data_IF_726966166947
#
_entry.id   IF_726966166947
#
_cell.length_a   1.000
_cell.length_b   1.000
_cell.length_c   1.000
_cell.angle_alpha   90.00
_cell.angle_beta   90.00
_cell.angle_gamma   90.00
#
_symmetry.space_group_name_H-M   'P 1'
#
loop_
_entity.id
_entity.type
_entity.pdbx_description
1 polymer ?
#
# COMPACT_ATOMS: atom_id res chain seq x y z
N UNK A 1 -8.14 -15.17 6.43
CA UNK A 1 -7.41 -14.96 5.40
C UNK A 1 -8.23 -15.05 3.90
N UNK A 2 -8.07 -14.45 3.14
CA UNK A 2 -9.20 -14.49 1.65
C UNK A 2 -8.17 -15.04 1.15
N UNK A 3 -8.49 -16.07 0.43
CA UNK A 3 -7.64 -16.99 -1.14
C UNK A 3 -6.67 -16.05 -1.63
N UNK A 4 -5.92 -15.77 -2.37
CA UNK A 4 -5.11 -14.82 -3.61
C UNK A 4 -6.72 -14.45 -4.71
N UNK A 5 -6.89 -15.55 -5.24
CA UNK A 5 -8.47 -15.31 -6.09
C UNK A 5 -9.51 -14.75 -5.24
N UNK A 6 -9.94 -14.91 -4.33
CA UNK A 6 -11.07 -13.51 -3.70
C UNK A 6 -10.63 -12.18 -3.24
N UNK A 7 -9.15 -12.05 -2.31
CA UNK A 7 -8.31 -10.70 -2.62
C UNK A 7 -8.72 -10.16 -3.64
N UNK A 8 -8.05 -10.87 -4.83
CA UNK A 8 -8.28 -9.94 -6.13
C UNK A 8 -9.38 -10.02 -6.53
N UNK A 9 -10.65 -10.59 -6.55
CA UNK A 9 -11.60 -10.25 -7.21
C UNK A 9 -12.28 -9.09 -6.11
N UNK A 10 -12.46 -9.19 -4.65
CA UNK A 10 -12.94 -7.89 -3.66
C UNK A 10 -11.90 -6.90 -4.52
N UNK A 11 -10.90 -6.72 -4.38
CA UNK A 11 -10.40 -5.95 -4.90
C UNK A 11 -10.08 -5.33 -6.09
N UNK A 12 -10.86 -5.96 -7.14
CA UNK A 12 -11.24 -5.30 -8.29
C UNK A 12 -12.61 -4.63 -8.56
N UNK A 13 -13.16 -5.55 -7.33
CA UNK A 13 -14.86 -5.05 -7.15
C UNK A 13 -14.47 -3.51 -6.92
N UNK A 14 -14.31 -3.34 -5.89
CA UNK A 14 -13.97 -2.13 -4.58
C UNK A 14 -12.77 -0.83 -5.57
N UNK A 15 -12.16 -1.43 -6.57
CA UNK A 15 -11.53 -0.39 -7.25
C UNK A 15 -12.37 0.24 -8.53
N UNK A 16 -13.25 -0.68 -9.26
CA UNK A 16 -14.19 -0.56 -10.29
C UNK A 16 -15.32 0.57 -9.33
N UNK A 17 -15.83 0.26 -8.57
CA UNK A 17 -16.73 0.66 -7.82
C UNK A 17 -16.27 2.86 -7.18
N UNK A 18 -14.54 2.43 -7.14
CA UNK A 18 -14.09 4.01 -6.54
C UNK A 18 -13.56 5.05 -7.67
N UNK A 19 -13.26 4.35 -8.79
CA UNK A 19 -13.06 4.98 -10.39
C UNK A 19 -12.84 4.14 -11.29
N UNK A 20 -14.18 3.55 -12.34
CA UNK A 20 -13.23 2.80 -13.60
C UNK A 20 -12.62 2.97 -14.02
N UNK A 21 -12.21 4.09 -14.40
CA UNK A 21 -11.39 4.88 -14.97
C UNK A 21 -9.87 4.79 -14.96
N UNK A 22 -9.48 4.76 -13.55
CA UNK A 22 -8.17 3.92 -13.14
C UNK A 22 -8.56 2.58 -13.05
N UNK A 23 -9.75 1.52 -12.44
CA UNK A 23 -9.69 0.41 -12.61
C UNK A 23 -9.15 -0.09 -14.37
N UNK A 24 -9.44 0.58 -15.42
CA UNK A 24 -9.43 0.02 -16.45
C UNK A 24 -7.97 -0.27 -17.13
N UNK A 25 -7.23 0.52 -16.35
CA UNK A 25 -5.70 0.88 -16.86
C UNK A 25 -5.23 -0.15 -16.01
N UNK A 26 -5.33 -0.83 -14.58
CA UNK A 26 -4.89 -1.84 -13.98
C UNK A 26 -3.90 -3.07 -14.16
N UNK A 27 -3.20 -3.57 -13.90
CA UNK A 27 -2.83 -5.04 -14.32
C UNK A 27 -2.07 -5.37 -12.79
N UNK A 28 -2.90 -6.72 -12.47
CA UNK A 28 -2.48 -7.60 -11.10
C UNK A 28 -0.57 -7.78 -11.79
N UNK A 29 0.23 -7.40 -10.63
CA UNK A 29 1.39 -7.37 -10.71
C UNK A 29 1.37 -8.99 -10.21
N UNK A 30 1.25 -8.84 -8.62
CA UNK A 30 1.36 -10.19 -7.74
C UNK A 30 0.14 -9.99 -6.86
N UNK A 31 0.04 -11.31 -5.58
CA UNK A 31 -0.91 -10.86 -5.04
C UNK A 31 -0.31 -11.76 -3.62
N UNK A 32 -0.03 -11.38 -2.18
CA UNK A 32 0.49 -12.17 -1.81
C UNK A 32 -0.13 -11.24 0.18
N UNK A 33 0.49 -12.88 0.90
CA UNK A 33 0.20 -11.71 2.34
C UNK A 33 0.81 -10.56 2.24
N UNK A 34 0.66 -10.12 3.08
CA UNK A 34 1.19 -8.72 3.83
C UNK A 34 0.46 -8.53 5.71
N UNK A 35 1.45 -8.32 6.46
CA UNK A 35 1.64 -8.15 7.61
C UNK A 35 1.71 -7.10 7.72
N UNK A 36 1.22 -5.73 8.89
CA UNK A 36 1.74 -4.54 9.05
C UNK A 36 1.57 -4.51 10.89
N UNK A 37 2.49 -3.89 11.12
CA UNK A 37 2.58 -3.62 12.72
C UNK A 37 2.08 -2.46 13.13
N UNK A 38 0.69 -2.65 13.52
CA UNK A 38 0.30 -0.83 14.27
C UNK A 38 0.41 -0.71 15.44
N UNK A 39 0.61 0.54 16.26
CA UNK A 39 -0.03 1.11 17.45
C UNK A 39 -1.38 1.28 18.07
N UNK A 40 -2.07 0.35 18.54
CA UNK A 40 -3.72 0.89 18.91
C UNK A 40 -3.47 2.15 19.99
N UNK A 41 -4.92 2.61 19.61
CA UNK A 41 -4.94 3.59 20.90
C UNK A 41 -4.60 3.56 22.68
N UNK A 42 -4.36 2.16 22.65
CA UNK A 42 -3.90 1.96 24.04
C UNK A 42 -2.55 1.74 24.31
N UNK A 43 -1.77 2.12 23.28
CA UNK A 43 -0.60 1.63 23.07
C UNK A 43 -0.10 0.39 22.84
N UNK A 44 -0.77 -0.60 22.54
CA UNK A 44 -0.23 -1.91 22.85
C UNK A 44 -0.18 -2.33 21.18
N UNK A 45 0.68 -2.77 20.41
CA UNK A 45 1.50 -3.14 19.44
C UNK A 45 1.04 -4.34 19.23
N UNK A 46 -0.43 -4.16 17.69
CA UNK A 46 -1.04 -5.45 17.00
C UNK A 46 -0.41 -5.88 15.55
N UNK A 47 -0.35 -7.08 14.98
CA UNK A 47 -0.15 -7.55 13.83
C UNK A 47 -1.28 -7.88 12.93
N UNK A 48 -1.82 -6.39 12.12
CA UNK A 48 -3.02 -6.51 11.16
C UNK A 48 -2.38 -7.29 9.62
N UNK A 49 -3.18 -8.09 9.62
CA UNK A 49 -2.79 -9.29 8.33
C UNK A 49 -3.77 -9.03 7.69
N UNK A 50 -3.63 -9.76 5.85
CA UNK A 50 -4.33 -9.12 4.97
C UNK A 50 -3.41 -9.70 3.87
N UNK A 51 -4.73 -10.04 2.46
CA UNK A 51 -3.68 -10.11 1.21
C UNK A 51 -3.32 -9.17 0.57
N UNK A 52 -2.39 -8.81 0.13
CA UNK A 52 -1.88 -7.58 -0.64
C UNK A 52 -2.19 -7.75 -2.53
N UNK A 53 -3.14 -7.33 -3.09
CA UNK A 53 -3.07 -7.52 -4.49
C UNK A 53 -2.27 -5.97 -4.95
N UNK A 54 -1.23 -6.16 -5.43
CA UNK A 54 -0.81 -5.10 -6.13
C UNK A 54 -0.67 -4.95 -7.30
N UNK A 55 -0.55 -3.94 -8.33
CA UNK A 55 -1.43 -3.90 -9.35
C UNK A 55 -0.31 -2.91 -10.28
N UNK A 56 -0.19 -2.31 -11.10
CA UNK A 56 0.31 -1.55 -11.73
C UNK A 56 -0.52 -1.09 -13.13
N UNK A 57 -0.35 0.20 -12.79
CA UNK A 57 -1.44 1.28 -13.99
C UNK A 57 -0.70 1.19 -15.56
N UNK A 58 -0.91 1.82 -16.37
CA UNK A 58 -0.75 1.83 -17.34
C UNK A 58 0.35 3.02 -17.83
N UNK A 59 -0.20 4.09 -16.69
CA UNK A 59 0.45 5.46 -16.64
C UNK A 59 2.03 4.84 -16.03
N UNK A 60 2.07 3.86 -15.14
CA UNK A 60 3.42 3.05 -14.59
C UNK A 60 3.00 3.19 -13.14
N UNK A 61 2.99 4.17 -12.70
CA UNK A 61 2.45 4.07 -11.21
C UNK A 61 1.55 2.71 -10.35
N UNK A 62 1.71 2.15 -9.27
CA UNK A 62 1.39 1.49 -8.57
C UNK A 62 -0.12 1.95 -7.85
N UNK A 63 -0.62 0.54 -7.56
CA UNK A 63 -1.69 1.50 -6.91
C UNK A 63 -1.83 -0.25 -5.75
N UNK A 64 -2.07 -0.51 -5.20
CA UNK A 64 -2.45 -1.50 -3.86
C UNK A 64 -3.64 -1.14 -3.36
N UNK A 65 -4.39 -2.68 -2.87
CA UNK A 65 -5.69 -2.83 -1.88
C UNK A 65 -5.00 -4.44 -1.15
N UNK A 66 -5.07 -3.94 0.18
CA UNK A 66 -4.90 -5.57 1.18
C UNK A 66 -6.11 -5.71 1.52
N UNK A 67 -6.35 -6.43 1.32
CA UNK A 67 -7.80 -7.43 1.48
C UNK A 67 -7.88 -8.49 2.74
N UNK A 68 -8.61 -8.34 3.72
CA UNK A 68 -8.78 -8.90 5.31
C UNK A 68 -9.35 -10.29 5.55
N UNK A 69 -9.37 -10.82 6.43
CA UNK A 69 -10.54 -11.71 6.48
C UNK A 69 -11.73 -11.39 6.71
N UNK A 70 -13.21 -12.32 6.03
CA UNK A 70 -14.15 -11.83 5.57
C UNK A 70 -14.12 -10.65 4.68
N UNK A 71 -13.47 -11.02 3.81
CA UNK A 71 -13.52 -9.98 2.54
C UNK A 71 -13.15 -8.44 2.38
N UNK A 72 -12.82 -8.08 3.78
CA UNK A 72 -12.44 -6.60 4.30
C UNK A 72 -11.75 -5.76 3.80
N UNK A 73 -11.80 -4.57 3.22
CA UNK A 73 -10.64 -3.78 2.60
C UNK A 73 -10.22 -3.10 3.71
N UNK A 74 -8.96 -3.68 4.21
CA UNK A 74 -8.32 -2.81 5.48
C UNK A 74 -7.47 -1.59 4.85
N UNK A 75 -6.81 -1.33 3.82
CA UNK A 75 -6.09 -0.37 3.49
C UNK A 75 -5.87 -0.21 1.77
N UNK A 76 -5.67 0.85 0.85
CA UNK A 76 -5.33 1.32 -0.07
C UNK A 76 -4.52 2.39 -0.39
N UNK A 77 -3.71 1.99 -1.65
CA UNK A 77 -2.57 3.50 -1.83
C UNK A 77 -2.95 3.22 -3.65
N UNK A 78 -3.36 4.41 -4.30
CA UNK A 78 -2.31 4.44 -5.80
C UNK A 78 -1.65 5.43 -5.63
N UNK A 79 -1.31 5.73 -6.95
CA UNK A 79 -0.49 7.12 -8.00
C UNK A 79 0.91 6.75 -7.15
N UNK A 80 1.43 5.34 -6.68
CA UNK A 80 2.44 5.22 -5.76
C UNK A 80 3.62 5.26 -7.11
N UNK A 81 4.47 6.09 -6.79
CA UNK A 81 5.73 5.97 -8.11
C UNK A 81 6.66 5.11 -6.92
N UNK A 82 7.28 4.32 -7.93
CA UNK A 82 8.33 3.55 -7.31
C UNK A 82 9.69 3.64 -8.28
N UNK A 83 10.66 4.24 -7.35
CA UNK A 83 12.26 4.43 -7.73
C UNK A 83 12.73 3.12 -7.76
N UNK A 84 13.10 2.47 -8.92
CA UNK A 84 13.05 1.54 -9.14
C UNK A 84 14.80 1.00 -9.08
N UNK A 85 15.73 1.70 -9.61
CA UNK A 85 16.96 2.07 -9.05
C UNK A 85 17.57 2.09 -7.94
N UNK A 86 16.71 2.58 -6.57
CA UNK A 86 17.07 2.99 -5.11
C UNK A 86 15.82 1.71 -4.52
N UNK A 87 15.42 0.64 -5.15
CA UNK A 87 14.55 0.12 -4.71
C UNK A 87 13.28 0.43 -3.75
N UNK A 88 13.16 1.90 -3.77
CA UNK A 88 12.15 2.48 -2.52
C UNK A 88 11.18 3.04 -3.40
N UNK A 89 10.26 3.50 -2.60
CA UNK A 89 8.86 4.11 -2.94
C UNK A 89 9.27 5.93 -2.94
N UNK A 90 9.34 6.26 -4.16
CA UNK A 90 8.91 8.54 -4.21
C UNK A 90 7.97 9.01 -3.66
N UNK A 91 6.78 7.86 -3.80
CA UNK A 91 5.80 8.86 -2.90
C UNK A 91 5.66 8.87 -1.83
N UNK A 92 4.74 9.87 -1.21
CA UNK A 92 4.34 10.19 0.16
C UNK A 92 3.36 8.74 0.86
N UNK A 93 4.55 8.44 2.13
CA UNK A 93 3.50 7.22 3.60
C UNK A 93 2.67 8.01 4.09
N UNK A 94 1.61 9.04 3.60
CA UNK A 94 0.73 9.83 4.84
C UNK A 94 0.36 8.85 5.93
N UNK A 95 0.46 7.34 5.85
CA UNK A 95 0.01 6.39 6.82
C UNK A 95 1.21 5.71 7.81
N UNK A 96 2.41 6.21 7.37
CA UNK A 96 3.73 5.54 8.25
C UNK A 96 4.39 7.15 8.90
N UNK A 97 4.00 7.09 9.95
CA UNK A 97 4.48 8.06 11.06
C UNK A 97 5.84 7.95 11.08
N UNK A 98 6.64 7.34 10.24
CA UNK A 98 7.76 7.64 10.58
C UNK A 98 8.80 8.39 9.10
N UNK A 99 7.76 7.99 7.98
CA UNK A 99 7.97 9.18 7.29
C UNK A 99 7.59 9.90 6.92
N UNK A 100 6.32 10.93 7.74
CA UNK A 100 6.04 11.99 8.06
C UNK A 100 6.76 12.79 8.94
N UNK A 101 7.35 12.08 10.07
CA UNK A 101 8.58 12.29 10.86
C UNK A 101 9.58 12.89 9.82
N UNK A 102 10.11 11.86 9.50
CA UNK A 102 11.54 12.20 8.75
C UNK A 102 11.19 13.20 7.69
N UNK A 103 10.16 13.38 6.70
CA UNK A 103 9.95 14.53 5.98
C UNK A 103 9.42 16.18 6.98
N UNK A 104 8.83 16.17 7.92
CA UNK A 104 7.89 17.07 8.43
C UNK A 104 8.74 18.08 10.22
N UNK A 105 9.57 16.60 10.59
CA UNK A 105 10.10 16.92 11.72
C UNK A 105 11.79 17.41 11.74
N UNK A 106 12.76 16.96 10.04
CA UNK A 106 13.84 16.80 10.27
C UNK A 106 14.25 15.91 11.05
N UNK A 107 13.70 14.71 10.87
CA UNK A 107 14.21 13.52 11.83
C UNK A 107 15.38 12.75 10.88
N UNK A 108 16.25 11.75 11.19
CA UNK A 108 17.21 11.08 10.73
C UNK A 108 16.18 10.15 9.24
N UNK A 109 16.94 10.29 8.04
CA UNK A 109 16.44 9.57 6.98
C UNK A 109 16.05 8.21 7.24
N UNK A 110 15.20 7.45 6.98
CA UNK A 110 14.96 6.46 7.05
C UNK A 110 15.54 5.43 6.17
N UNK A 111 16.54 4.69 6.56
CA UNK A 111 17.68 3.87 6.16
C UNK A 111 16.51 2.58 4.96
N UNK A 112 16.02 2.53 3.87
CA UNK A 112 15.66 1.37 3.30
C UNK A 112 14.51 2.08 2.54
N UNK A 113 13.11 1.10 2.19
CA UNK A 113 11.91 1.41 1.67
C UNK A 113 11.72 2.62 1.70
N UNK A 114 11.94 3.49 3.29
CA UNK A 114 10.98 4.56 3.72
C UNK A 114 11.31 5.68 3.37
N UNK A 115 12.70 6.46 2.91
CA UNK A 115 12.95 7.54 2.85
C UNK A 115 12.24 8.41 1.65
N UNK A 116 12.02 9.52 1.49
CA UNK A 116 12.10 10.17 1.14
C UNK A 116 13.20 10.88 0.36
N UNK A 117 13.35 10.90 -1.02
CA UNK A 117 14.17 11.73 -1.75
C UNK A 117 13.82 13.13 -2.13
N UNK A 118 14.94 13.66 -1.34
CA UNK A 118 15.42 15.45 -1.60
C UNK A 118 13.52 15.95 -0.83
N UNK A 119 13.80 16.23 0.40
CA UNK A 119 13.07 17.43 0.71
C UNK A 119 13.87 18.75 0.55
#
# INVERSE_FOLDING_TARGET
MPTPRDAEQVAREFLRDLDPDLAAGLTVQWIDRHDETITTATGERETVSGMKVKTRHSSGLYTWVIVGTGNRIITYERDIEWNSSHSRRNTAMWLHDAWVTARDAGGPELGGLHAPLDA
#
